data_IF_537115653392
#
_entry.id   IF_537115653392
#
_cell.length_a   1.000
_cell.length_b   1.000
_cell.length_c   1.000
_cell.angle_alpha   90.00
_cell.angle_beta   90.00
_cell.angle_gamma   90.00
#
_symmetry.space_group_name_H-M   'P 1'
#
loop_
_entity.id
_entity.type
_entity.pdbx_description
1 polymer ?
#
# COMPACT_ATOMS: atom_id res chain seq x y z
N UNK A 1 38.94 -2.63 -3.62
CA UNK A 1 38.04 -1.18 -2.80
C UNK A 1 37.81 -1.94 -1.63
N UNK A 2 38.00 -1.60 -0.66
CA UNK A 2 38.27 -1.52 1.47
C UNK A 2 36.78 -1.74 1.50
N UNK A 3 36.06 -1.84 1.58
CA UNK A 3 34.69 -1.88 2.63
C UNK A 3 35.49 -1.31 4.11
N UNK A 4 35.58 0.13 3.79
CA UNK A 4 34.96 0.78 5.26
C UNK A 4 33.65 0.16 6.07
N UNK A 5 34.09 -0.09 7.22
CA UNK A 5 32.98 -0.56 7.62
C UNK A 5 31.72 0.94 8.03
N UNK A 6 30.52 0.55 7.70
CA UNK A 6 29.48 1.43 8.62
C UNK A 6 29.39 2.22 9.66
N UNK A 7 29.53 3.12 9.65
CA UNK A 7 29.57 3.82 11.11
C UNK A 7 28.29 3.07 11.98
N UNK A 8 28.62 3.08 12.95
CA UNK A 8 27.25 2.17 13.85
C UNK A 8 26.33 3.22 15.14
N UNK A 9 25.56 4.15 14.54
CA UNK A 9 25.33 4.85 15.54
C UNK A 9 24.67 4.51 16.69
N UNK A 10 24.33 4.84 17.83
CA UNK A 10 23.52 5.08 18.76
C UNK A 10 23.44 6.21 19.34
N UNK A 11 22.53 6.27 19.42
CA UNK A 11 21.68 7.40 20.26
C UNK A 11 21.02 7.15 21.62
N UNK A 12 21.25 7.65 22.80
CA UNK A 12 21.22 7.27 24.33
C UNK A 12 20.16 8.57 24.90
N UNK A 13 19.36 8.26 24.85
CA UNK A 13 18.20 8.98 25.58
C UNK A 13 18.11 9.17 27.08
N UNK A 14 17.89 10.86 27.58
CA UNK A 14 17.94 10.39 29.20
C UNK A 14 18.81 10.03 29.77
N UNK A 15 20.35 9.57 29.90
CA UNK A 15 21.15 8.82 30.44
C UNK A 15 21.34 8.82 31.99
N UNK A 16 21.43 7.95 32.76
CA UNK A 16 21.87 7.83 33.99
C UNK A 16 23.24 7.87 34.33
N UNK A 17 24.03 7.89 35.06
CA UNK A 17 25.15 7.43 36.17
C UNK A 17 25.78 5.95 35.48
N UNK A 18 24.99 5.02 35.31
CA UNK A 18 25.31 3.96 34.72
C UNK A 18 25.21 3.51 33.27
N UNK A 19 24.40 4.54 32.24
CA UNK A 19 24.44 4.70 31.16
C UNK A 19 25.70 5.10 30.48
N UNK A 20 26.30 6.26 31.70
CA UNK A 20 27.19 7.12 30.98
C UNK A 20 28.40 6.15 31.14
N UNK A 21 28.57 5.11 32.51
CA UNK A 21 29.81 4.15 32.27
C UNK A 21 29.76 3.09 31.13
N UNK A 22 28.82 3.00 30.39
CA UNK A 22 28.72 2.16 28.97
C UNK A 22 29.43 2.95 28.19
N UNK A 23 29.17 4.25 27.81
CA UNK A 23 30.02 5.01 27.00
C UNK A 23 30.93 4.48 26.41
N UNK A 24 31.61 4.62 26.93
CA UNK A 24 33.81 4.34 26.98
C UNK A 24 33.86 2.76 26.17
N UNK A 25 33.35 1.84 26.64
CA UNK A 25 33.43 0.44 26.27
C UNK A 25 32.34 0.65 24.48
N UNK A 26 31.88 0.67 24.98
CA UNK A 26 30.84 1.07 23.36
C UNK A 26 31.38 1.86 21.95
N UNK A 27 32.02 2.65 22.84
CA UNK A 27 33.37 3.39 21.24
C UNK A 27 34.27 2.75 21.08
N UNK A 28 34.79 2.13 22.11
CA UNK A 28 35.93 1.21 21.56
C UNK A 28 35.77 0.25 20.82
N UNK A 29 34.30 -0.66 21.02
CA UNK A 29 33.70 -1.41 19.90
C UNK A 29 32.69 -1.07 18.65
N UNK A 30 33.44 0.06 18.66
CA UNK A 30 33.58 1.22 17.13
C UNK A 30 31.64 1.65 17.06
N UNK A 31 31.16 1.73 18.23
CA UNK A 31 29.82 3.11 18.00
C UNK A 31 30.00 4.60 17.96
N UNK A 32 29.36 4.78 17.66
CA UNK A 32 29.52 6.63 17.85
C UNK A 32 28.09 6.52 18.13
N UNK A 33 28.15 7.28 19.68
CA UNK A 33 27.40 7.24 20.64
C UNK A 33 27.19 8.89 20.84
N UNK A 34 25.80 8.87 20.74
CA UNK A 34 25.39 10.83 21.00
C UNK A 34 24.33 10.51 22.35
N UNK A 35 24.46 11.29 22.80
CA UNK A 35 23.17 11.17 23.89
C UNK A 35 22.45 12.94 24.26
N UNK A 36 21.34 12.86 24.48
CA UNK A 36 20.40 14.09 24.67
C UNK A 36 19.31 13.64 25.53
N UNK A 37 18.45 14.83 25.74
CA UNK A 37 17.32 14.72 26.66
C UNK A 37 16.27 14.03 25.12
N UNK A 38 14.70 13.47 25.70
CA UNK A 38 14.11 13.15 24.90
C UNK A 38 13.59 14.62 24.18
N UNK A 39 13.53 15.73 24.91
CA UNK A 39 13.16 17.58 23.97
C UNK A 39 13.86 17.15 22.48
N UNK A 40 15.14 16.99 23.07
CA UNK A 40 15.87 16.89 21.52
C UNK A 40 16.46 15.58 20.52
N UNK A 41 15.87 14.84 20.72
CA UNK A 41 15.96 13.64 20.47
C UNK A 41 15.38 13.43 18.85
N UNK A 42 14.17 13.90 18.87
CA UNK A 42 13.41 14.07 17.29
C UNK A 42 14.50 14.37 16.53
N UNK A 43 15.20 15.44 16.43
CA UNK A 43 15.99 15.88 15.56
C UNK A 43 17.48 15.15 14.89
N UNK A 44 17.58 13.93 15.83
CA UNK A 44 19.03 13.31 15.72
C UNK A 44 18.36 12.14 15.02
N UNK A 45 19.58 11.39 14.57
CA UNK A 45 19.31 10.36 13.64
C UNK A 45 20.31 9.31 14.33
N UNK A 46 19.74 8.37 13.92
CA UNK A 46 20.90 7.09 15.15
C UNK A 46 20.19 5.70 13.88
N UNK A 47 21.13 4.86 14.37
CA UNK A 47 20.26 3.30 14.17
C UNK A 47 19.93 2.27 14.81
N UNK A 48 20.44 2.47 16.39
CA UNK A 48 19.65 1.82 17.26
C UNK A 48 19.83 3.09 18.81
N UNK A 49 18.62 2.88 19.43
CA UNK A 49 17.99 4.48 20.58
C UNK A 49 18.26 3.43 21.86
N UNK A 50 18.93 4.11 23.27
CA UNK A 50 18.81 3.57 23.88
C UNK A 50 17.94 4.51 24.84
N UNK A 51 16.95 4.48 25.41
CA UNK A 51 16.20 5.57 26.29
C UNK A 51 15.54 4.83 27.74
N UNK A 52 16.40 5.78 28.74
CA UNK A 52 15.50 5.63 30.14
C UNK A 52 14.31 5.79 30.60
N UNK A 53 13.80 4.95 30.60
CA UNK A 53 12.02 5.03 30.97
C UNK A 53 12.32 5.82 31.88
N UNK A 54 11.55 6.61 32.68
CA UNK A 54 11.00 7.33 33.57
C UNK A 54 9.40 7.18 34.08
N UNK A 55 8.74 7.15 35.28
CA UNK A 55 7.30 7.08 35.53
C UNK A 55 6.47 8.18 34.40
N UNK A 56 7.08 9.43 34.52
CA UNK A 56 6.09 10.23 33.69
C UNK A 56 6.31 10.03 31.93
N UNK A 57 7.03 9.35 31.25
CA UNK A 57 7.14 8.42 30.26
C UNK A 57 5.79 7.50 30.32
N UNK A 58 5.57 7.03 31.23
CA UNK A 58 4.19 6.37 31.30
C UNK A 58 2.92 6.74 31.09
N UNK A 59 3.39 7.84 31.99
CA UNK A 59 1.54 8.72 31.96
C UNK A 59 1.26 9.69 30.84
N UNK A 60 2.53 10.20 29.97
CA UNK A 60 2.94 10.87 28.97
C UNK A 60 3.54 9.97 27.72
N UNK A 61 2.85 9.06 27.45
CA UNK A 61 3.43 8.08 26.23
C UNK A 61 3.99 8.52 24.86
N UNK A 62 3.29 9.91 24.71
CA UNK A 62 2.89 10.60 23.21
C UNK A 62 4.24 10.84 22.81
N UNK A 63 5.30 11.35 23.71
CA UNK A 63 6.84 12.04 23.22
C UNK A 63 7.19 10.73 22.83
N UNK A 64 7.61 9.80 23.62
CA UNK A 64 8.77 8.47 23.50
C UNK A 64 8.02 7.67 22.47
N UNK A 65 6.55 7.61 21.86
CA UNK A 65 5.63 7.16 20.89
C UNK A 65 6.17 7.53 19.20
N UNK A 66 6.61 8.94 19.71
CA UNK A 66 6.94 10.11 18.30
C UNK A 66 7.92 9.86 18.02
N UNK A 67 9.26 9.84 19.06
CA UNK A 67 10.25 9.58 18.87
C UNK A 67 10.96 8.08 18.30
N UNK A 68 9.54 7.10 18.98
CA UNK A 68 10.17 5.97 17.92
C UNK A 68 9.52 5.97 16.75
N UNK A 69 8.63 6.21 16.09
CA UNK A 69 7.79 5.88 14.90
C UNK A 69 8.19 6.74 14.26
N UNK A 70 9.22 7.70 14.79
CA UNK A 70 10.03 8.61 13.47
C UNK A 70 10.89 8.51 13.06
N UNK A 71 12.15 7.74 14.52
CA UNK A 71 13.07 7.39 13.72
C UNK A 71 13.94 6.28 12.92
N UNK A 72 13.03 5.75 12.83
CA UNK A 72 13.42 4.31 11.96
C UNK A 72 14.10 3.07 12.79
N UNK A 73 14.92 3.76 13.90
CA UNK A 73 15.50 2.97 15.02
C UNK A 73 15.10 2.09 15.60
N UNK A 74 15.90 0.89 15.73
CA UNK A 74 15.32 0.06 17.10
C UNK A 74 15.57 0.44 18.27
N UNK A 75 14.51 0.28 19.03
CA UNK A 75 14.66 1.25 20.58
C UNK A 75 14.58 0.41 21.43
N UNK A 76 15.95 0.38 22.73
CA UNK A 76 16.06 -0.46 23.68
C UNK A 76 15.39 0.33 25.23
N UNK A 77 14.70 -0.25 26.02
CA UNK A 77 13.58 0.34 26.82
C UNK A 77 15.46 -0.07 28.27
N UNK A 78 15.53 0.91 29.13
CA UNK A 78 16.61 1.32 30.32
C UNK A 78 15.19 1.36 31.61
N UNK A 79 14.83 0.34 32.14
CA UNK A 79 14.33 0.34 33.63
C UNK A 79 14.74 0.33 34.67
N UNK A 80 14.26 1.03 35.58
CA UNK A 80 14.64 0.71 36.93
C UNK A 80 13.64 0.06 38.04
N UNK A 81 14.41 0.08 39.28
CA UNK A 81 13.13 -1.06 39.77
C UNK A 81 11.79 -0.07 40.20
N UNK A 82 11.82 1.17 40.59
CA UNK A 82 10.72 1.82 40.54
C UNK A 82 9.65 1.73 39.13
N UNK A 83 10.06 1.93 37.64
CA UNK A 83 9.59 1.87 36.45
C UNK A 83 8.73 0.30 36.41
N UNK A 84 9.65 -0.57 37.09
CA UNK A 84 9.17 -1.90 36.67
C UNK A 84 8.10 -2.00 37.88
N UNK A 85 7.58 -2.05 38.68
CA UNK A 85 6.91 -1.78 39.34
C UNK A 85 5.19 -1.34 39.00
N UNK A 86 5.50 -0.29 37.89
CA UNK A 86 4.45 0.25 37.69
C UNK A 86 3.17 -0.66 36.60
N UNK A 87 1.79 -0.50 36.50
CA UNK A 87 1.31 -1.21 35.82
C UNK A 87 1.70 -0.73 34.09
N UNK A 88 0.97 -1.30 33.47
CA UNK A 88 0.90 -1.33 31.96
C UNK A 88 2.36 -1.11 31.70
N UNK A 89 3.28 -0.71 32.64
CA UNK A 89 4.85 -0.67 32.00
C UNK A 89 5.38 -1.96 30.92
N UNK A 90 5.22 -3.26 31.19
CA UNK A 90 5.29 -4.97 30.35
C UNK A 90 4.69 -4.61 29.00
N UNK A 91 3.44 -3.83 29.14
CA UNK A 91 2.53 -4.24 27.40
C UNK A 91 3.42 -3.18 27.01
N UNK A 92 3.86 -1.94 27.60
CA UNK A 92 4.55 -0.49 26.59
C UNK A 92 5.30 -0.89 26.32
N UNK A 93 6.41 -1.60 27.29
CA UNK A 93 7.58 -2.16 26.63
C UNK A 93 7.84 -3.03 25.40
N UNK A 94 7.02 -4.39 25.51
CA UNK A 94 6.04 -5.20 24.84
C UNK A 94 5.64 -4.74 23.18
N UNK A 95 5.32 -3.90 23.49
CA UNK A 95 4.92 -3.44 22.04
C UNK A 95 5.71 -1.76 21.89
N UNK A 96 6.49 -1.47 21.77
CA UNK A 96 7.06 0.07 21.27
C UNK A 96 8.65 -0.11 21.48
N UNK A 97 9.30 -1.26 22.36
CA UNK A 97 10.59 -1.37 22.21
C UNK A 97 11.22 -2.87 21.78
N UNK A 98 12.27 -3.11 20.95
CA UNK A 98 13.44 -3.78 20.40
C UNK A 98 13.37 -4.92 21.62
N UNK A 99 13.66 -4.54 23.02
CA UNK A 99 14.74 -5.57 23.91
C UNK A 99 13.99 -4.49 25.31
N UNK A 100 14.28 -4.76 26.57
CA UNK A 100 14.94 -4.01 27.42
C UNK A 100 16.38 -4.39 28.03
N UNK A 101 16.43 -3.37 29.30
CA UNK A 101 17.70 -3.97 30.17
C UNK A 101 17.02 -3.21 31.29
N UNK A 102 17.63 -3.88 32.93
CA UNK A 102 17.21 -3.22 33.76
C UNK A 102 18.68 -2.54 34.85
N UNK A 103 18.58 -1.47 35.43
CA UNK A 103 19.78 -1.28 35.88
C UNK A 103 19.60 -2.05 37.44
N UNK A 104 20.68 -2.41 37.71
CA UNK A 104 22.47 -1.99 37.18
C UNK A 104 22.59 -2.43 35.71
N UNK A 105 23.75 -2.16 34.90
CA UNK A 105 23.42 -2.77 33.53
C UNK A 105 24.77 -4.10 33.76
N UNK A 106 23.82 -5.55 33.40
CA UNK A 106 25.30 -6.46 32.62
C UNK A 106 25.59 -5.67 31.36
N UNK A 107 26.98 -5.35 31.36
CA UNK A 107 27.43 -4.23 29.83
C UNK A 107 27.54 -5.79 28.85
N UNK A 108 27.62 -7.39 28.90
CA UNK A 108 27.63 -8.21 27.61
C UNK A 108 26.43 -8.08 27.35
N UNK A 109 25.43 -8.55 28.01
CA UNK A 109 23.74 -8.29 27.60
C UNK A 109 23.73 -6.98 26.93
N UNK A 110 23.61 -6.19 27.02
CA UNK A 110 23.63 -4.84 26.27
C UNK A 110 24.21 -5.05 25.07
N UNK A 111 25.74 -5.24 25.12
CA UNK A 111 26.21 -5.55 23.95
C UNK A 111 25.69 -6.01 22.80
N UNK A 112 25.05 -7.41 23.27
CA UNK A 112 24.47 -8.41 22.85
C UNK A 112 23.03 -7.93 21.74
N UNK A 113 22.52 -7.28 22.98
CA UNK A 113 21.40 -6.57 22.67
C UNK A 113 21.30 -5.68 21.20
N UNK A 114 22.24 -4.55 21.85
CA UNK A 114 22.56 -3.47 20.56
C UNK A 114 23.37 -4.09 19.31
N UNK A 115 24.31 -4.87 18.90
CA UNK A 115 24.10 -5.81 17.91
C UNK A 115 23.10 -6.55 17.19
N UNK A 116 22.33 -7.27 17.66
CA UNK A 116 21.10 -7.51 17.30
C UNK A 116 20.22 -6.98 17.19
N UNK A 117 19.68 -5.82 17.27
CA UNK A 117 18.98 -4.68 16.96
C UNK A 117 19.47 -3.72 15.93
N UNK A 118 21.09 -3.36 15.79
CA UNK A 118 21.79 -3.01 14.65
C UNK A 118 21.71 -3.86 13.79
N UNK A 119 21.73 -4.95 14.15
CA UNK A 119 21.51 -6.43 12.90
C UNK A 119 20.40 -6.16 11.94
N UNK A 120 19.27 -6.18 12.76
CA UNK A 120 17.57 -6.35 12.99
C UNK A 120 17.51 -4.55 11.50
N UNK A 121 18.13 -3.31 11.83
CA UNK A 121 17.81 -2.05 11.09
C UNK A 121 18.72 -2.31 10.09
N UNK A 122 19.63 -2.88 10.04
CA UNK A 122 20.84 -3.42 8.42
C UNK A 122 20.03 -4.31 7.98
N UNK A 123 19.28 -5.32 8.17
CA UNK A 123 18.42 -6.03 7.37
C UNK A 123 17.08 -5.74 6.95
N UNK A 124 16.34 -4.89 7.64
CA UNK A 124 15.62 -3.76 6.84
C UNK A 124 15.89 -3.31 6.00
N UNK A 125 17.21 -2.58 6.13
CA UNK A 125 17.64 -1.46 5.35
C UNK A 125 18.47 -2.58 4.10
N UNK A 126 18.60 -3.34 3.90
CA UNK A 126 19.19 -3.99 3.05
C UNK A 126 17.70 -4.17 1.94
N UNK A 127 16.58 -4.71 2.41
CA UNK A 127 15.17 -4.64 1.72
C UNK A 127 14.71 -3.20 1.16
N UNK A 128 15.62 -1.84 1.53
CA UNK A 128 15.34 -0.53 0.94
C UNK A 128 14.50 -0.23 0.03
N UNK A 129 12.91 -0.88 0.22
CA UNK A 129 12.42 0.83 -0.26
C UNK A 129 12.82 2.10 -0.09
N UNK A 130 13.84 3.03 -0.98
CA UNK A 130 13.80 4.09 -0.32
C UNK A 130 12.70 4.96 0.02
N UNK A 131 12.24 5.63 0.88
CA UNK A 131 11.13 6.13 1.92
C UNK A 131 11.43 7.59 1.58
N UNK A 132 11.66 7.71 0.28
CA UNK A 132 11.20 9.49 -0.55
C UNK A 132 9.76 9.42 -0.70
N UNK A 133 8.87 10.19 -0.20
CA UNK A 133 7.02 9.79 -0.92
C UNK A 133 6.76 8.33 -1.82
N UNK A 134 6.01 7.42 -0.72
CA UNK A 134 5.80 5.70 -1.41
C UNK A 134 4.70 6.44 -1.82
N UNK A 135 4.20 7.29 -2.09
CA UNK A 135 2.76 7.16 -2.55
C UNK A 135 2.72 7.26 -3.51
N UNK A 136 3.65 7.63 -4.60
CA UNK A 136 3.59 7.70 -6.51
C UNK A 136 5.08 6.85 -6.88
N UNK A 137 4.69 5.67 -6.19
CA UNK A 137 5.76 4.64 -6.69
C UNK A 137 5.12 3.34 -7.12
N UNK A 138 5.19 2.82 -8.54
CA UNK A 138 4.48 1.80 -9.36
C UNK A 138 5.53 0.62 -8.36
N UNK A 139 4.62 -0.09 -6.93
CA UNK A 139 5.62 -1.36 -6.34
C UNK A 139 4.80 -2.26 -7.22
N UNK A 140 6.09 -3.19 -6.71
CA UNK A 140 5.63 -4.90 -7.24
C UNK A 140 7.02 -5.39 -8.40
N UNK A 141 7.51 -6.46 -8.38
CA UNK A 141 8.38 -7.14 -8.86
C UNK A 141 7.95 -8.59 -9.70
N UNK A 142 6.98 -8.66 -9.88
CA UNK A 142 6.07 -9.60 -10.71
C UNK A 142 6.42 -9.29 -12.15
N UNK A 143 6.92 -10.03 -13.09
CA UNK A 143 6.62 -9.42 -14.45
C UNK A 143 6.23 -8.93 -15.00
N UNK A 144 4.72 -8.71 -15.10
CA UNK A 144 3.61 -8.36 -15.50
C UNK A 144 4.44 -6.57 -15.10
N UNK A 145 4.49 -6.19 -13.75
CA UNK A 145 4.93 -5.04 -13.36
C UNK A 145 6.25 -4.57 -14.08
N UNK A 146 6.81 -5.67 -14.29
CA UNK A 146 8.32 -5.04 -14.78
C UNK A 146 8.29 -4.59 -16.10
N UNK A 147 7.28 -5.31 -16.90
CA UNK A 147 7.05 -4.79 -18.32
C UNK A 147 6.34 -3.85 -18.38
N UNK A 148 5.37 -3.64 -17.21
CA UNK A 148 4.41 -2.13 -17.58
C UNK A 148 5.78 -1.29 -17.00
N UNK A 149 6.80 -0.96 -16.06
CA UNK A 149 7.69 -0.43 -15.96
C UNK A 149 8.90 -0.42 -17.02
N UNK A 150 8.89 -1.23 -18.16
CA UNK A 150 9.81 -0.79 -19.32
C UNK A 150 8.96 -0.19 -20.48
N UNK A 151 7.90 -0.49 -20.15
CA UNK A 151 7.00 0.08 -21.57
C UNK A 151 6.72 1.71 -20.81
N UNK A 152 6.56 2.19 -19.40
CA UNK A 152 6.26 3.33 -19.17
C UNK A 152 8.10 4.34 -19.63
N UNK A 153 8.65 3.73 -19.20
CA UNK A 153 10.07 4.13 -19.48
C UNK A 153 10.13 4.61 -20.98
N UNK A 154 9.60 3.75 -21.64
CA UNK A 154 9.55 3.74 -23.19
C UNK A 154 9.07 5.12 -23.64
N UNK A 155 8.03 5.23 -23.32
CA UNK A 155 6.28 5.62 -23.90
C UNK A 155 6.79 7.46 -23.02
N UNK A 156 7.60 7.55 -22.14
CA UNK A 156 7.78 8.77 -20.97
C UNK A 156 8.23 10.32 -21.61
N UNK A 157 8.87 9.84 -22.67
CA UNK A 157 9.72 11.11 -23.76
C UNK A 157 9.02 11.10 -24.82
N UNK A 158 7.95 10.66 -25.23
CA UNK A 158 6.86 11.16 -26.04
C UNK A 158 5.80 12.15 -25.43
N UNK A 159 5.93 13.31 -26.66
CA UNK A 159 4.30 14.09 -26.41
C UNK A 159 3.22 13.72 -26.92
N UNK A 160 2.76 12.38 -27.34
CA UNK A 160 1.97 11.60 -27.68
C UNK A 160 1.29 11.61 -26.71
N UNK A 161 -0.53 11.80 -27.01
CA UNK A 161 -1.76 11.05 -25.99
C UNK A 161 -1.55 9.27 -25.75
N UNK A 162 -1.53 9.47 -23.82
CA UNK A 162 -1.54 8.10 -23.64
C UNK A 162 -2.53 7.57 -22.85
N UNK A 163 -3.35 6.27 -23.80
CA UNK A 163 -4.72 5.76 -22.86
C UNK A 163 -4.13 4.98 -21.79
N UNK A 164 -4.52 4.51 -20.39
CA UNK A 164 -4.59 4.03 -19.53
C UNK A 164 -5.69 3.30 -19.57
N UNK A 165 -5.11 1.56 -19.70
CA UNK A 165 -6.53 1.21 -19.28
C UNK A 165 -6.62 0.23 -18.22
N UNK A 166 -7.77 -0.22 -17.63
CA UNK A 166 -7.42 -0.97 -16.83
C UNK A 166 -8.52 -0.99 -15.45
N UNK A 167 -8.81 -2.06 -14.63
CA UNK A 167 -10.03 -2.09 -13.26
C UNK A 167 -9.60 -0.79 -12.72
N UNK A 168 -10.38 -0.97 -11.54
CA UNK A 168 -10.52 0.39 -10.85
C UNK A 168 -9.17 -0.37 -9.38
N UNK A 169 -9.08 1.11 -9.39
CA UNK A 169 -7.53 0.39 -7.77
C UNK A 169 -6.49 -0.34 -8.64
N UNK A 170 -6.14 -0.74 -9.87
CA UNK A 170 -5.33 -1.57 -10.14
C UNK A 170 -3.29 -0.23 -10.35
N UNK A 171 -3.86 0.87 -9.90
CA UNK A 171 -2.93 2.60 -9.81
C UNK A 171 -2.63 3.00 -11.02
N UNK A 172 -3.92 3.21 -11.99
CA UNK A 172 -3.83 3.88 -13.23
C UNK A 172 -3.36 5.53 -13.32
N UNK A 173 -3.50 6.26 -12.31
CA UNK A 173 -2.94 7.48 -11.47
C UNK A 173 -1.31 7.24 -11.64
N UNK A 174 -1.23 5.99 -10.48
CA UNK A 174 0.51 5.53 -10.56
C UNK A 174 1.29 5.30 -11.81
N UNK A 175 0.71 5.35 -12.94
CA UNK A 175 1.28 5.02 -14.26
C UNK A 175 1.27 6.40 -14.69
N UNK A 176 0.14 7.22 -14.04
CA UNK A 176 0.26 8.72 -14.92
C UNK A 176 1.34 9.51 -14.63
N UNK A 177 1.51 9.67 -13.03
CA UNK A 177 2.71 9.59 -12.25
C UNK A 177 3.71 9.82 -12.54
N UNK A 178 3.69 8.23 -13.16
CA UNK A 178 5.30 7.88 -13.67
C UNK A 178 5.71 8.30 -14.75
N UNK A 179 4.46 8.14 -15.73
CA UNK A 179 4.88 8.99 -17.17
C UNK A 179 5.52 10.35 -16.92
N UNK A 180 4.74 10.97 -16.05
CA UNK A 180 4.84 12.49 -16.16
C UNK A 180 6.17 12.65 -15.78
N UNK A 181 6.75 11.65 -14.51
CA UNK A 181 7.99 11.78 -13.69
C UNK A 181 8.93 11.76 -14.47
N UNK A 182 9.29 10.47 -15.42
CA UNK A 182 9.79 9.76 -16.76
C UNK A 182 9.92 11.16 -18.00
N UNK A 183 8.92 12.02 -17.87
CA UNK A 183 8.98 13.00 -19.22
C UNK A 183 9.70 13.80 -18.90
N UNK A 184 10.01 14.76 -20.67
CA UNK A 184 10.67 15.95 -20.51
C UNK A 184 9.82 17.18 -19.71
N UNK A 185 8.77 16.96 -18.93
CA UNK A 185 7.85 17.60 -18.56
C UNK A 185 7.83 17.18 -17.53
N UNK A 186 8.97 16.91 -16.57
CA UNK A 186 8.68 16.22 -15.21
C UNK A 186 8.85 17.42 -14.02
N UNK A 187 9.47 18.38 -14.61
CA UNK A 187 9.20 19.80 -13.19
C UNK A 187 8.41 20.31 -13.90
N UNK A 188 7.53 20.55 -14.49
CA UNK A 188 6.22 20.82 -15.31
C UNK A 188 4.76 20.54 -14.26
N UNK A 189 3.82 21.59 -14.22
CA UNK A 189 2.51 21.11 -13.36
C UNK A 189 1.50 19.50 -14.06
N UNK A 190 1.86 19.09 -13.34
CA UNK A 190 0.92 17.77 -13.50
C UNK A 190 -0.98 17.85 -12.81
N UNK A 191 -1.80 18.34 -13.86
CA UNK A 191 -2.80 18.34 -13.17
C UNK A 191 -4.03 17.39 -13.66
N UNK A 192 -4.32 16.54 -12.61
CA UNK A 192 -5.29 15.36 -12.86
C UNK A 192 -6.77 16.04 -12.45
N UNK A 193 -7.65 15.48 -13.13
CA UNK A 193 -8.82 15.61 -13.14
C UNK A 193 -9.87 14.12 -13.14
N UNK A 194 -10.57 13.88 -12.45
CA UNK A 194 -12.02 12.28 -12.19
C UNK A 194 -12.78 13.04 -12.83
N UNK A 195 -13.35 12.94 -14.10
CA UNK A 195 -14.60 12.85 -14.95
C UNK A 195 -15.43 12.70 -13.96
N UNK A 196 -15.35 11.39 -13.33
CA UNK A 196 -16.75 10.83 -13.38
C UNK A 196 -17.29 11.47 -11.48
N UNK A 197 -16.18 12.08 -11.03
CA UNK A 197 -16.11 12.43 -9.41
C UNK A 197 -16.87 14.34 -9.19
N UNK A 198 -17.05 14.46 -10.90
CA UNK A 198 -17.41 15.91 -11.08
C UNK A 198 -18.95 15.69 -11.35
N UNK A 199 -20.01 16.84 -10.79
CA UNK A 199 -20.92 16.92 -11.43
C UNK A 199 -21.06 17.32 -12.58
N UNK A 200 -21.72 16.78 -13.99
CA UNK A 200 -21.77 17.20 -15.34
C UNK A 200 -22.36 18.35 -15.42
N UNK A 201 -22.94 19.52 -14.39
CA UNK A 201 -23.06 20.80 -14.95
C UNK A 201 -21.75 21.77 -14.48
N UNK A 202 -20.80 21.13 -13.54
CA UNK A 202 -19.68 21.99 -13.21
C UNK A 202 -18.70 21.46 -14.12
N UNK A 203 -18.33 20.35 -14.78
CA UNK A 203 -17.20 19.72 -15.22
C UNK A 203 -16.85 20.46 -16.15
N UNK A 204 -17.78 21.19 -17.47
CA UNK A 204 -16.90 22.09 -18.29
C UNK A 204 -16.53 23.10 -18.00
N UNK A 205 -17.04 23.97 -16.69
CA UNK A 205 -16.35 25.12 -16.20
C UNK A 205 -15.39 24.58 -15.47
N UNK A 206 -14.93 23.58 -14.52
CA UNK A 206 -13.91 22.71 -14.37
C UNK A 206 -12.48 22.69 -15.09
N UNK A 207 -12.95 22.14 -16.33
CA UNK A 207 -11.82 21.76 -17.40
C UNK A 207 -11.60 23.04 -18.14
N UNK A 208 -12.31 23.82 -18.88
CA UNK A 208 -12.48 24.57 -19.52
C UNK A 208 -12.21 26.35 -18.88
N UNK A 209 -12.79 26.06 -17.56
CA UNK A 209 -12.96 27.80 -17.04
C UNK A 209 -13.79 28.42 -17.67
N UNK A 210 -14.26 29.74 -17.12
CA UNK A 210 -15.42 30.49 -17.48
C UNK A 210 -15.09 32.33 -17.36
N UNK A 211 -15.88 33.03 -18.09
CA UNK A 211 -15.38 34.24 -17.72
C UNK A 211 -16.79 34.56 -16.60
N UNK A 212 -16.43 35.64 -16.23
CA UNK A 212 -17.39 36.72 -15.08
C UNK A 212 -18.86 36.87 -15.92
N UNK A 213 -19.95 36.48 -15.19
CA UNK A 213 -21.06 36.59 -15.78
C UNK A 213 -21.87 34.86 -17.01
N UNK A 214 -20.84 33.93 -17.00
CA UNK A 214 -20.85 33.24 -18.14
C UNK A 214 -22.27 32.00 -17.79
N UNK A 215 -22.82 32.01 -16.43
CA UNK A 215 -24.01 31.51 -15.85
C UNK A 215 -24.37 31.93 -14.58
N UNK A 216 -25.46 31.90 -14.21
CA UNK A 216 -25.75 31.94 -13.06
C UNK A 216 -25.25 31.51 -11.29
N UNK A 217 -24.20 31.92 -10.63
CA UNK A 217 -23.18 31.55 -10.30
C UNK A 217 -21.63 32.18 -10.10
N UNK A 218 -21.50 32.53 -11.71
CA UNK A 218 -20.46 33.12 -12.40
C UNK A 218 -19.70 34.41 -11.55
N UNK A 219 -19.68 34.53 -10.70
CA UNK A 219 -19.43 35.53 -9.52
C UNK A 219 -17.83 36.45 -10.31
N UNK A 220 -16.61 35.78 -10.75
CA UNK A 220 -15.29 35.92 -10.99
C UNK A 220 -14.96 34.88 -11.95
N UNK A 221 -14.05 35.28 -12.69
CA UNK A 221 -13.53 34.55 -13.87
C UNK A 221 -12.61 33.68 -12.77
N UNK A 222 -12.96 32.44 -13.77
CA UNK A 222 -11.71 31.18 -13.22
C UNK A 222 -10.99 30.32 -14.51
N UNK A 223 -9.52 29.98 -14.10
CA UNK A 223 -8.97 29.44 -14.77
C UNK A 223 -9.79 27.85 -14.83
N UNK A 224 -9.14 27.63 -16.06
CA UNK A 224 -9.86 25.67 -16.44
C UNK A 224 -8.75 25.14 -15.76
N UNK A 225 -8.87 23.70 -15.98
CA UNK A 225 -7.40 23.27 -15.72
C UNK A 225 -7.05 22.96 -16.71
N UNK A 226 -7.09 22.88 -18.14
CA UNK A 226 -6.28 22.52 -19.04
C UNK A 226 -5.50 23.63 -19.09
N UNK A 227 -6.18 24.91 -19.17
CA UNK A 227 -5.11 26.07 -19.12
C UNK A 227 -3.72 26.14 -17.39
N UNK A 228 -4.53 25.40 -16.72
CA UNK A 228 -3.59 25.36 -15.36
C UNK A 228 -2.25 24.55 -15.56
N UNK A 229 -2.98 23.77 -16.80
CA UNK A 229 -2.18 22.73 -16.96
C UNK A 229 -0.73 23.02 -18.38
N UNK A 230 -0.96 23.85 -18.54
CA UNK A 230 0.03 24.49 -19.63
C UNK A 230 1.58 24.32 -19.46
N UNK A 231 1.86 24.00 -20.51
CA UNK A 231 3.54 23.90 -20.19
C UNK A 231 3.45 22.13 -20.00
N UNK A 232 2.90 21.38 -19.15
CA UNK A 232 2.87 20.33 -18.45
C UNK A 232 2.09 19.16 -18.86
N UNK A 233 1.17 18.31 -18.01
CA UNK A 233 0.94 17.34 -18.06
C UNK A 233 -0.71 17.49 -17.68
N UNK A 234 -1.56 17.44 -18.52
CA UNK A 234 -3.42 16.97 -17.88
C UNK A 234 -3.22 15.31 -18.25
N UNK A 235 -3.93 15.08 -17.23
CA UNK A 235 -4.34 13.64 -16.30
C UNK A 235 -5.70 13.20 -16.29
N UNK A 236 -6.82 13.03 -17.24
CA UNK A 236 -8.00 12.51 -17.71
C UNK A 236 -8.40 11.30 -16.36
N UNK A 237 -8.56 11.18 -15.43
CA UNK A 237 -9.08 9.60 -14.70
C UNK A 237 -10.78 9.53 -15.38
N UNK A 238 -10.80 8.27 -15.64
CA UNK A 238 -12.54 8.30 -15.91
C UNK A 238 -12.94 8.89 -17.02
N UNK A 239 -12.15 8.89 -17.90
CA UNK A 239 -12.32 9.36 -19.21
C UNK A 239 -14.17 8.92 -19.74
N UNK A 240 -14.15 7.66 -19.76
CA UNK A 240 -14.85 7.39 -20.39
C UNK A 240 -16.83 7.52 -19.62
N UNK A 241 -16.72 8.27 -18.53
CA UNK A 241 -17.78 9.00 -17.97
C UNK A 241 -17.69 10.44 -18.17
N UNK A 242 -17.19 11.12 -19.49
CA UNK A 242 -17.01 12.11 -19.33
C UNK A 242 -18.62 12.00 -20.69
N UNK A 243 -19.15 13.32 -20.44
CA UNK A 243 -20.54 13.68 -21.08
C UNK A 243 -20.20 13.98 -23.01
N UNK A 244 -21.34 13.07 -23.73
CA UNK A 244 -20.84 13.31 -24.95
C UNK A 244 -20.54 15.17 -25.28
N UNK A 245 -21.33 15.87 -24.98
CA UNK A 245 -20.94 17.41 -25.14
C UNK A 245 -19.64 17.76 -25.15
N UNK A 246 -19.41 17.35 -24.12
CA UNK A 246 -18.42 17.66 -23.06
C UNK A 246 -16.55 16.82 -24.35
N UNK A 247 -17.25 16.04 -24.80
CA UNK A 247 -16.19 15.03 -25.56
C UNK A 247 -15.87 15.71 -27.01
N UNK A 248 -17.20 16.48 -27.64
CA UNK A 248 -16.82 17.49 -28.24
C UNK A 248 -15.96 18.32 -28.43
N UNK A 249 -16.16 19.08 -27.24
CA UNK A 249 -15.03 20.15 -27.01
C UNK A 249 -13.44 19.83 -26.15
N UNK A 250 -13.60 18.56 -25.91
CA UNK A 250 -12.28 18.12 -25.86
C UNK A 250 -11.42 17.43 -26.95
N UNK A 251 -12.27 16.91 -28.04
CA UNK A 251 -11.80 17.03 -28.73
C UNK A 251 -11.35 18.21 -29.80
N UNK A 252 -11.54 19.20 -29.45
CA UNK A 252 -11.61 20.68 -30.58
C UNK A 252 -9.77 20.39 -29.70
N UNK A 253 -9.89 21.31 -28.48
CA UNK A 253 -9.00 20.99 -27.90
C UNK A 253 -6.93 20.21 -28.50
N UNK A 254 -8.12 18.80 -28.31
CA UNK A 254 -6.79 18.36 -28.81
C UNK A 254 -6.07 18.55 -29.93
N UNK A 255 -7.18 18.87 -31.19
CA UNK A 255 -7.05 19.29 -32.26
C UNK A 255 -5.78 20.19 -32.27
N UNK A 256 -6.43 21.59 -32.20
CA UNK A 256 -6.74 22.69 -32.20
C UNK A 256 -5.18 23.32 -31.08
N UNK A 257 -4.96 22.89 -30.40
CA UNK A 257 -4.29 23.04 -29.06
C UNK A 257 -4.58 24.77 -28.51
N UNK A 258 -5.88 25.27 -28.59
CA UNK A 258 -5.86 25.54 -27.76
C UNK A 258 -7.81 25.93 -27.13
N UNK A 259 -7.87 26.49 -26.69
CA UNK A 259 -9.60 26.45 -25.42
C UNK A 259 -10.06 27.98 -25.74
N UNK A 260 -11.37 27.65 -25.31
CA UNK A 260 -12.43 28.73 -25.03
C UNK A 260 -12.82 28.63 -23.28
N UNK A 261 -13.36 29.74 -22.61
CA UNK A 261 -13.88 29.83 -21.52
C UNK A 261 -14.86 29.68 -21.83
N UNK A 262 -16.00 29.36 -20.48
CA UNK A 262 -17.12 29.14 -21.25
C UNK A 262 -18.05 30.65 -21.08
N UNK A 263 -18.69 30.91 -21.61
CA UNK A 263 -19.34 32.71 -21.51
C UNK A 263 -18.41 33.70 -22.29
N UNK A 264 -17.14 33.18 -22.81
CA UNK A 264 -15.96 33.56 -23.72
C UNK A 264 -15.93 33.24 -25.18
N UNK A 265 -15.03 34.51 -26.05
CA UNK A 265 -15.21 33.80 -27.28
C UNK A 265 -13.55 34.03 -27.74
N UNK A 266 -12.29 34.17 -26.68
CA UNK A 266 -11.23 34.65 -27.03
C UNK A 266 -10.18 33.21 -26.89
N UNK A 267 -9.77 32.52 -28.23
CA UNK A 267 -9.18 31.18 -27.82
C UNK A 267 -7.68 31.65 -27.24
N UNK A 268 -7.59 30.47 -26.30
CA UNK A 268 -6.45 30.93 -25.22
C UNK A 268 -5.57 29.32 -25.93
N UNK A 269 -4.30 29.70 -26.48
CA UNK A 269 -3.46 28.83 -27.19
C UNK A 269 -3.05 28.06 -25.49
N UNK A 270 -3.04 26.58 -25.53
CA UNK A 270 -2.19 26.07 -24.65
C UNK A 270 -1.42 24.96 -24.93
N UNK A 271 -0.11 24.55 -25.01
CA UNK A 271 0.51 23.26 -25.43
C UNK A 271 0.66 22.45 -23.83
N UNK A 272 -0.05 21.44 -23.64
CA UNK A 272 -0.67 20.16 -22.65
C UNK A 272 -0.24 18.76 -23.73
N UNK A 273 0.51 17.95 -22.38
CA UNK A 273 0.25 16.35 -23.09
C UNK A 273 -0.78 15.67 -21.87
N UNK A 274 -1.58 15.28 -22.41
CA UNK A 274 -2.42 14.57 -21.94
C UNK A 274 -2.46 13.26 -22.41
N UNK A 275 -2.78 12.84 -21.13
CA UNK A 275 -2.45 11.16 -20.38
C UNK A 275 -4.24 11.00 -20.17
N UNK A 276 -4.89 10.01 -20.31
CA UNK A 276 -6.67 9.63 -19.93
C UNK A 276 -6.20 8.22 -19.81
N UNK A 277 -6.98 7.73 -18.93
CA UNK A 277 -7.42 6.48 -18.09
C UNK A 277 -9.21 6.05 -18.39
N UNK A 278 -9.24 4.82 -17.83
CA UNK A 278 -10.75 4.41 -18.08
C UNK A 278 -10.39 3.13 -17.63
N UNK A 279 -11.66 2.70 -16.76
CA UNK A 279 -12.00 1.33 -16.24
C UNK A 279 -13.27 0.16 -17.50
N UNK A 280 -13.96 1.79 -18.21
CA UNK A 280 -14.87 1.04 -19.32
C UNK A 280 -14.11 1.04 -20.55
N UNK A 281 -15.05 -0.27 -21.23
CA UNK A 281 -14.82 -0.54 -22.44
C UNK A 281 -15.33 0.53 -23.49
N UNK A 282 -14.51 1.18 -24.16
CA UNK A 282 -14.91 2.46 -24.74
C UNK A 282 -15.00 2.13 -26.16
N UNK A 283 -14.45 1.00 -26.76
CA UNK A 283 -15.24 0.04 -27.94
C UNK A 283 -16.59 -0.31 -28.08
N UNK A 284 -16.59 -0.87 -26.53
CA UNK A 284 -18.26 -1.28 -26.29
C UNK A 284 -19.03 0.39 -26.02
N UNK A 285 -18.64 1.12 -25.62
CA UNK A 285 -19.53 2.62 -25.51
C UNK A 285 -19.63 3.68 -26.81
N UNK A 286 -18.57 3.26 -27.51
CA UNK A 286 -18.92 3.94 -28.88
C UNK A 286 -19.74 2.87 -29.30
N UNK A 287 -20.22 1.92 -29.46
CA UNK A 287 -20.92 1.47 -30.22
C UNK A 287 -22.50 1.43 -29.44
N UNK A 288 -22.60 1.66 -28.25
CA UNK A 288 -23.80 2.16 -27.62
C UNK A 288 -23.68 3.70 -27.73
N UNK A 289 -23.02 4.23 -28.71
CA UNK A 289 -22.97 5.69 -28.94
C UNK A 289 -22.63 6.44 -27.55
N UNK A 290 -22.42 6.38 -26.78
CA UNK A 290 -21.70 6.66 -25.16
C UNK A 290 -20.68 7.72 -25.03
N UNK A 291 -19.49 7.49 -25.67
CA UNK A 291 -18.44 8.09 -26.29
C UNK A 291 -18.24 7.95 -27.85
N UNK A 292 -17.52 8.89 -28.39
CA UNK A 292 -17.52 9.38 -29.53
C UNK A 292 -16.01 8.57 -30.37
N UNK A 293 -15.89 8.00 -31.60
CA UNK A 293 -15.00 7.06 -31.98
C UNK A 293 -13.73 7.96 -32.31
N UNK A 294 -14.39 9.65 -33.08
CA UNK A 294 -13.07 10.39 -33.23
C UNK A 294 -12.46 10.88 -31.91
N UNK A 295 -12.85 10.80 -30.88
CA UNK A 295 -12.06 11.37 -29.84
C UNK A 295 -11.13 10.33 -29.14
N UNK A 296 -11.42 8.58 -29.38
CA UNK A 296 -11.05 7.33 -28.84
C UNK A 296 -9.89 7.27 -29.76
N UNK A 297 -9.65 7.62 -31.21
CA UNK A 297 -8.51 7.39 -32.10
C UNK A 297 -7.86 8.72 -31.55
N UNK A 298 -8.01 9.94 -31.22
CA UNK A 298 -7.13 10.70 -30.65
C UNK A 298 -6.37 10.48 -29.58
N UNK A 299 -7.21 10.01 -28.62
CA UNK A 299 -6.66 9.82 -27.23
C UNK A 299 -5.68 8.23 -27.06
N UNK A 300 -6.08 7.31 -28.08
CA UNK A 300 -5.83 5.68 -28.00
C UNK A 300 -4.77 5.93 -29.06
N UNK A 301 -3.62 6.61 -29.11
CA UNK A 301 -2.38 7.09 -29.88
C UNK A 301 -1.28 5.86 -29.13
N UNK A 302 -1.26 5.97 -27.95
CA UNK A 302 0.06 5.30 -27.34
C UNK A 302 -1.41 4.37 -26.16
N UNK A 303 -0.94 3.25 -26.10
CA UNK A 303 -2.18 2.24 -25.31
C UNK A 303 -1.11 1.78 -23.86
N UNK A 304 -1.32 1.83 -23.21
CA UNK A 304 -1.07 1.44 -21.88
C UNK A 304 -2.55 0.43 -20.62
N UNK A 305 -1.94 -1.28 -20.52
CA UNK A 305 -2.87 -1.72 -19.39
C UNK A 305 -2.47 -1.78 -18.10
N UNK A 306 -2.94 -1.87 -17.84
CA UNK A 306 -2.70 -2.07 -15.93
C UNK A 306 -2.94 -3.28 -15.49
N UNK A 307 -2.49 -3.89 -15.34
CA UNK A 307 -2.29 -5.68 -14.59
C UNK A 307 -3.41 -5.51 -13.45
N UNK A 308 -4.56 -6.58 -13.18
CA UNK A 308 -5.05 -6.79 -11.45
C UNK A 308 -4.10 -7.32 -10.51
N UNK A 309 -4.72 -7.44 -9.58
CA UNK A 309 -3.88 -7.19 -8.55
C UNK A 309 -3.84 -9.23 -8.31
N UNK A 310 -5.04 -9.96 -8.70
CA UNK A 310 -4.95 -11.27 -8.85
C UNK A 310 -4.00 -12.07 -9.96
N UNK A 311 -3.36 -11.40 -11.13
CA UNK A 311 -2.63 -11.69 -11.85
C UNK A 311 -1.37 -11.06 -11.56
N UNK A 312 -0.93 -10.50 -10.89
CA UNK A 312 0.30 -9.77 -10.40
C UNK A 312 1.12 -10.85 -8.91
N UNK A 313 1.12 -12.07 -9.46
CA UNK A 313 1.56 -13.45 -8.95
C UNK A 313 2.95 -12.83 -8.21
N UNK A 314 3.42 -12.87 -6.65
CA UNK A 314 4.45 -12.69 -5.71
C UNK A 314 4.08 -11.40 -4.99
N UNK A 315 3.24 -10.33 -5.87
CA UNK A 315 3.31 -9.09 -5.27
C UNK A 315 2.70 -8.40 -3.96
N UNK A 316 1.45 -9.70 -4.01
CA UNK A 316 0.32 -9.44 -3.02
C UNK A 316 1.23 -9.18 -1.43
N UNK A 317 2.00 -10.29 -1.08
CA UNK A 317 2.89 -9.94 0.10
C UNK A 317 3.49 -8.87 0.06
N UNK A 318 4.48 -8.66 -0.58
CA UNK A 318 5.03 -7.39 -0.59
C UNK A 318 4.58 -6.05 -0.24
N UNK A 319 2.97 -5.72 -0.82
CA UNK A 319 2.71 -4.72 -0.82
C UNK A 319 1.21 -4.74 0.26
N UNK A 320 1.46 -6.23 0.70
CA UNK A 320 0.62 -6.01 1.99
C UNK A 320 1.36 -5.38 3.27
N UNK A 321 2.73 -5.96 3.29
CA UNK A 321 3.89 -5.90 4.24
C UNK A 321 3.81 -3.77 3.83
N UNK A 322 3.93 -3.57 2.61
CA UNK A 322 4.39 -2.24 2.04
C UNK A 322 3.47 -1.18 3.16
N UNK A 323 1.97 -1.49 2.58
CA UNK A 323 0.48 -0.84 3.63
C UNK A 323 1.04 -0.72 5.07
N UNK A 324 1.03 -2.50 5.70
CA UNK A 324 1.52 -2.06 7.24
C UNK A 324 2.10 -1.01 7.76
N UNK A 325 3.40 -0.92 6.77
CA UNK A 325 4.38 -0.09 7.11
C UNK A 325 4.26 1.44 7.06
N UNK A 326 3.28 1.51 5.83
CA UNK A 326 3.16 3.19 5.53
C UNK A 326 1.90 3.12 6.47
N UNK A 327 0.89 2.72 6.80
CA UNK A 327 -0.05 2.98 7.89
C UNK A 327 0.01 3.14 8.81
N UNK A 328 1.06 2.19 9.19
CA UNK A 328 1.58 2.03 10.88
C UNK A 328 2.12 3.58 11.66
N UNK A 329 2.74 4.03 10.37
CA UNK A 329 3.35 5.73 10.58
C UNK A 329 1.88 6.45 10.81
N UNK A 330 1.11 6.85 9.76
CA UNK A 330 -0.17 7.64 9.87
C UNK A 330 -0.73 7.08 11.34
N UNK A 331 -1.05 6.12 11.71
CA UNK A 331 -2.12 5.76 13.19
C UNK A 331 -1.16 5.69 14.44
N UNK A 332 0.43 6.21 14.44
CA UNK A 332 0.97 6.09 14.91
C UNK A 332 1.34 4.85 15.84
N UNK A 333 1.04 4.04 15.45
CA UNK A 333 0.95 2.57 15.79
C UNK A 333 2.42 1.56 15.21
N UNK A 334 2.68 0.23 15.87
CA UNK A 334 3.67 -0.34 15.19
C UNK A 334 3.13 -1.04 13.60
N UNK A 335 4.13 -1.27 13.02
CA UNK A 335 3.62 -2.17 11.69
C UNK A 335 3.77 -3.58 12.19
N UNK A 336 2.05 -4.10 11.71
CA UNK A 336 2.39 -5.55 12.43
C UNK A 336 2.21 -6.58 10.96
N UNK A 337 3.01 -7.80 11.54
CA UNK A 337 2.88 -8.91 10.71
C UNK A 337 1.44 -9.42 10.26
N UNK A 338 1.40 -10.03 9.23
CA UNK A 338 0.41 -10.79 8.81
C UNK A 338 0.65 -12.55 9.41
N UNK A 339 -0.85 -12.95 10.05
CA UNK A 339 -0.97 -14.19 10.51
C UNK A 339 -0.61 -15.29 9.24
N UNK A 340 -0.57 -16.70 9.24
CA UNK A 340 -0.42 -17.53 7.94
C UNK A 340 -1.65 -17.86 7.46
N UNK A 341 -2.87 -18.11 8.33
CA UNK A 341 -3.95 -17.83 8.05
C UNK A 341 -4.80 -16.43 7.04
N UNK A 342 -3.89 -15.61 7.65
CA UNK A 342 -4.55 -13.83 6.91
C UNK A 342 -3.66 -14.30 5.64
N UNK A 343 -2.21 -14.62 5.29
CA UNK A 343 -1.83 -15.03 4.30
C UNK A 343 -2.93 -15.91 3.22
N UNK A 344 -2.60 -17.05 3.43
CA UNK A 344 -3.98 -17.70 2.98
C UNK A 344 -5.14 -17.14 2.53
N UNK A 345 -5.55 -16.63 3.53
CA UNK A 345 -7.28 -15.99 2.70
C UNK A 345 -6.68 -14.78 2.21
N UNK A 346 -5.63 -13.90 1.73
CA UNK A 346 -5.37 -13.14 0.95
C UNK A 346 -4.79 -13.89 0.13
N UNK A 347 -4.47 -15.09 -0.17
CA UNK A 347 -4.16 -15.70 -1.83
C UNK A 347 -5.43 -16.41 -1.86
N UNK A 348 -6.47 -16.13 -1.82
CA UNK A 348 -7.71 -16.85 -2.22
C UNK A 348 -8.72 -15.72 -2.60
N UNK A 349 -8.52 -14.47 -2.51
CA UNK A 349 -9.24 -13.35 -2.31
C UNK A 349 -9.13 -13.03 -4.03
N UNK A 350 -10.08 -12.69 -4.87
CA UNK A 350 -10.22 -12.05 -6.01
C UNK A 350 -9.66 -10.54 -6.46
N UNK A 351 -9.73 -9.97 -5.03
CA UNK A 351 -9.55 -8.39 -5.34
C UNK A 351 -10.32 -7.74 -5.81
N UNK A 352 -11.14 -7.53 -6.00
CA UNK A 352 -11.75 -6.86 -7.27
C UNK A 352 -11.66 -5.49 -7.43
N UNK A 353 -11.51 -4.53 -6.16
CA UNK A 353 -10.90 -3.30 -5.48
C UNK A 353 -9.78 -3.07 -5.93
N UNK A 354 -8.58 -4.45 -6.48
CA UNK A 354 -7.43 -4.25 -6.76
C UNK A 354 -6.39 -3.64 -5.57
N UNK A 355 -5.12 -3.11 -5.77
CA UNK A 355 -4.42 -2.35 -4.85
C UNK A 355 -5.49 -1.45 -3.65
N UNK A 356 -6.11 -0.84 -4.21
CA UNK A 356 -6.86 -0.12 -3.47
C UNK A 356 -7.79 -0.46 -2.42
N UNK A 357 -8.49 -1.89 -2.77
CA UNK A 357 -8.95 -2.61 -1.68
C UNK A 357 -7.95 -3.49 -0.42
N UNK A 358 -7.08 -3.73 -0.86
CA UNK A 358 -5.82 -4.17 -0.24
C UNK A 358 -5.43 -3.14 0.82
N UNK A 359 -5.37 -2.21 0.04
CA UNK A 359 -4.91 -1.05 1.26
C UNK A 359 -5.51 -0.91 2.08
N UNK A 360 -7.50 -0.77 1.67
CA UNK A 360 -8.12 -0.49 2.99
C UNK A 360 -8.43 -1.39 3.59
N UNK A 361 -8.30 -2.62 3.72
CA UNK A 361 -8.12 -3.98 4.20
C UNK A 361 -7.00 -3.77 5.32
N UNK A 362 -5.80 -3.47 5.01
CA UNK A 362 -4.73 -3.99 5.53
C UNK A 362 -4.89 -2.49 6.25
N UNK A 363 -4.86 -1.57 6.22
CA UNK A 363 -5.56 0.14 7.46
C UNK A 363 -6.26 -0.46 8.24
N UNK A 364 -7.73 -1.12 7.46
CA UNK A 364 -8.51 -2.08 8.93
C UNK A 364 -8.59 -3.30 10.08
N UNK A 365 -7.67 -3.81 9.23
CA UNK A 365 -6.72 -4.54 10.07
C UNK A 365 -5.57 -4.19 10.94
N UNK A 366 -4.94 -3.26 10.43
CA UNK A 366 -4.06 -2.36 11.65
C UNK A 366 -4.71 -1.82 13.18
N UNK A 367 -5.93 -1.06 12.62
CA UNK A 367 -6.72 -0.85 13.56
C UNK A 367 -7.59 -2.02 14.33
N UNK A 368 -7.79 -2.68 13.93
CA UNK A 368 -8.83 -3.49 14.42
C UNK A 368 -7.96 -4.80 14.85
N UNK A 369 -6.89 -4.93 14.81
CA UNK A 369 -6.00 -6.12 15.43
C UNK A 369 -5.81 -6.17 16.83
N UNK A 370 -6.01 -6.88 18.03
CA UNK A 370 -5.71 -6.83 19.20
C UNK A 370 -3.95 -7.35 19.38
N UNK A 371 -3.90 -8.43 18.26
CA UNK A 371 -2.61 -8.89 19.12
C UNK A 371 -1.22 -8.34 18.19
N UNK A 372 -0.28 -9.46 18.07
CA UNK A 372 1.32 -9.08 17.79
C UNK A 372 1.19 -9.15 16.00
N UNK A 373 0.11 -9.90 15.51
CA UNK A 373 -0.41 -10.34 14.16
C UNK A 373 -1.75 -9.76 14.03
N UNK A 374 -1.76 -9.92 12.28
CA UNK A 374 -3.42 -9.34 11.28
C UNK A 374 -3.42 -10.77 11.29
N UNK A 375 -4.43 -10.56 12.01
CA UNK A 375 -5.46 -11.96 11.39
C UNK A 375 -6.35 -12.01 9.69
N UNK A 376 -7.15 -13.02 9.18
CA UNK A 376 -8.14 -12.84 8.53
C UNK A 376 -9.27 -12.43 8.69
N UNK A 377 -9.56 -12.43 10.09
CA UNK A 377 -10.68 -11.74 10.39
C UNK A 377 -10.73 -10.09 10.70
N UNK A 378 -9.45 -9.50 10.68
CA UNK A 378 -9.05 -7.93 10.96
C UNK A 378 -9.37 -7.38 9.50
N UNK A 379 -8.65 -7.80 8.59
CA UNK A 379 -8.76 -7.97 7.11
C UNK A 379 -10.02 -8.39 6.65
N UNK A 380 -11.26 -9.00 7.46
CA UNK A 380 -12.64 -9.03 7.06
C UNK A 380 -12.32 -10.02 5.42
N UNK A 381 -11.44 -10.87 5.40
CA UNK A 381 -11.56 -11.91 4.67
C UNK A 381 -12.05 -12.92 4.96
N UNK A 382 -12.37 -13.30 6.26
CA UNK A 382 -13.35 -14.36 7.16
C UNK A 382 -14.85 -14.42 6.00
N UNK A 383 -15.67 -14.94 5.47
CA UNK A 383 -16.94 -14.93 5.03
C UNK A 383 -17.73 -14.88 7.05
N UNK A 384 -18.94 -14.14 7.65
CA UNK A 384 -19.31 -14.06 9.05
C UNK A 384 -20.38 -15.64 8.84
N UNK A 385 -20.20 -15.97 7.66
CA UNK A 385 -20.63 -17.64 7.67
C UNK A 385 -19.55 -18.95 8.35
N UNK A 386 -18.42 -18.50 8.37
CA UNK A 386 -17.51 -19.61 8.87
C UNK A 386 -17.32 -19.14 10.19
N UNK A 387 -17.96 -18.06 10.91
CA UNK A 387 -18.06 -17.22 12.17
C UNK A 387 -19.25 -18.04 13.10
N UNK A 388 -19.91 -18.86 11.96
CA UNK A 388 -21.72 -18.91 12.31
C UNK A 388 -21.95 -20.28 12.42
N UNK A 389 -20.91 -21.33 11.93
CA UNK A 389 -21.43 -22.55 11.81
C UNK A 389 -21.41 -23.10 13.30
N UNK A 390 -22.88 -23.19 13.80
CA UNK A 390 -23.40 -23.48 15.49
C UNK A 390 -22.02 -24.75 15.31
N UNK A 391 -21.84 -25.44 16.50
CA UNK A 391 -20.67 -26.28 17.44
C UNK A 391 -22.15 -27.15 16.73
N UNK A 392 -21.50 -27.82 15.50
CA UNK A 392 -21.94 -29.30 15.57
C UNK A 392 -21.48 -30.32 16.16
N UNK A 393 -22.58 -31.74 16.13
CA UNK A 393 -22.79 -32.83 16.80
C UNK A 393 -21.18 -33.24 16.29
N UNK A 394 -20.71 -34.08 17.12
CA UNK A 394 -19.21 -35.11 16.80
C UNK A 394 -19.41 -35.83 15.31
N UNK A 395 -20.80 -36.13 15.31
CA UNK A 395 -21.17 -36.84 13.98
C UNK A 395 -21.15 -36.28 12.58
N UNK A 396 -21.46 -34.44 12.69
CA UNK A 396 -21.48 -33.96 11.52
C UNK A 396 -20.58 -33.32 11.20
N UNK A 397 -19.26 -33.13 12.07
CA UNK A 397 -17.71 -32.87 11.85
C UNK A 397 -16.87 -34.41 11.51
N UNK A 398 -17.52 -35.54 11.42
CA UNK A 398 -17.12 -36.69 10.94
C UNK A 398 -17.29 -36.48 9.42
N UNK A 399 -18.88 -36.49 9.37
CA UNK A 399 -19.63 -36.11 7.81
C UNK A 399 -19.17 -35.16 7.24
N UNK A 400 -19.02 -34.08 7.69
CA UNK A 400 -18.34 -33.21 6.99
C UNK A 400 -16.52 -33.54 6.67
N UNK A 401 -15.89 -34.05 6.94
CA UNK A 401 -14.62 -34.23 7.14
C UNK A 401 -14.39 -35.75 5.86
N UNK A 402 -15.50 -36.63 6.67
CA UNK A 402 -15.52 -37.44 5.41
C UNK A 402 -15.97 -37.27 4.15
N UNK A 403 -16.96 -36.43 3.48
CA UNK A 403 -17.21 -35.43 2.56
C UNK A 403 -15.91 -35.44 1.43
N UNK A 404 -15.12 -34.21 2.60
CA UNK A 404 -13.92 -33.18 1.90
C UNK A 404 -12.70 -34.35 1.62
N UNK A 405 -12.66 -34.97 2.42
CA UNK A 405 -12.21 -36.50 1.63
C UNK A 405 -12.35 -37.49 0.34
N UNK A 406 -13.57 -36.96 0.36
CA UNK A 406 -14.20 -38.16 -0.42
C UNK A 406 -13.75 -37.15 -2.20
N UNK A 407 -14.15 -35.53 -1.91
CA UNK A 407 -14.43 -34.86 -3.04
C UNK A 407 -12.90 -34.85 -3.16
N UNK A 408 -11.71 -34.38 -2.31
CA UNK A 408 -10.17 -34.42 -2.38
C UNK A 408 -9.61 -35.63 -3.67
N UNK A 409 -10.12 -36.49 -3.31
CA UNK A 409 -9.71 -37.92 -3.92
C UNK A 409 -10.40 -38.17 -5.13
N UNK A 410 -11.40 -37.70 -5.41
CA UNK A 410 -12.19 -37.91 -6.62
C UNK A 410 -11.27 -36.65 -7.65
N UNK A 411 -11.20 -35.75 -6.54
CA UNK A 411 -10.71 -34.37 -7.94
C UNK A 411 -9.32 -35.06 -8.52
N UNK A 412 -8.64 -35.11 -7.92
CA UNK A 412 -7.16 -36.26 -8.26
C UNK A 412 -7.44 -37.20 -8.97
N UNK A 413 -8.36 -38.13 -9.17
CA UNK A 413 -8.87 -39.37 -9.56
C UNK A 413 -9.49 -39.51 -10.27
N UNK A 414 -10.32 -38.77 -10.98
CA UNK A 414 -11.87 -38.71 -11.60
C UNK A 414 -11.76 -40.02 -12.08
N UNK A 415 -11.18 -41.11 -12.65
CA UNK A 415 -11.39 -42.03 -13.95
C UNK A 415 -11.08 -42.94 -13.33
N UNK A 416 -10.25 -43.11 -12.09
CA UNK A 416 -10.39 -44.54 -11.11
C UNK A 416 -10.16 -44.42 -9.57
N UNK A 417 -11.58 -45.00 -9.57
CA UNK A 417 -12.44 -45.24 -8.50
C UNK A 417 -11.41 -46.14 -7.25
N UNK A 418 -11.04 -47.05 -8.09
CA UNK A 418 -10.05 -47.94 -7.56
C UNK A 418 -8.52 -47.57 -6.51
N UNK A 419 -8.14 -46.78 -7.28
CA UNK A 419 -6.74 -45.71 -6.94
C UNK A 419 -7.13 -44.68 -6.01
N UNK A 420 -8.62 -44.32 -6.05
CA UNK A 420 -9.93 -43.46 -5.22
C UNK A 420 -9.28 -44.10 -3.72
N UNK A 421 -10.12 -45.48 -3.57
CA UNK A 421 -10.39 -46.07 -2.46
C UNK A 421 -9.40 -46.29 -1.56
N UNK A 422 -8.25 -46.80 -2.43
CA UNK A 422 -6.61 -47.34 -2.22
C UNK A 422 -5.92 -46.13 -1.46
N UNK A 423 -5.75 -44.58 -1.85
CA UNK A 423 -5.45 -43.83 -1.48
C UNK A 423 -6.13 -43.19 -0.14
N UNK A 424 -7.71 -43.17 -0.05
CA UNK A 424 -7.91 -43.51 1.14
C UNK A 424 -8.08 -43.79 2.19
N UNK A 425 -7.32 -45.37 2.35
CA UNK A 425 -7.10 -46.25 2.78
C UNK A 425 -7.82 -47.17 3.12
N UNK A 426 -9.19 -46.98 2.30
CA UNK A 426 -10.38 -47.87 2.53
C UNK A 426 -10.59 -49.30 1.48
N UNK A 427 -11.49 -50.11 1.95
CA UNK A 427 -12.01 -50.78 0.59
C UNK A 427 -12.66 -50.18 -0.41
N UNK A 428 -12.83 -51.06 -1.58
CA UNK A 428 -13.52 -50.34 -2.56
C UNK A 428 -15.18 -50.70 -1.86
N UNK A 429 -15.12 -51.70 -1.44
CA UNK A 429 -16.81 -51.41 -1.10
C UNK A 429 -17.39 -50.25 -0.26
N UNK A 430 -16.11 -50.14 0.82
CA UNK A 430 -16.65 -49.18 1.76
C UNK A 430 -16.87 -47.64 1.10
N UNK A 431 -15.75 -47.31 -0.02
CA UNK A 431 -15.33 -46.45 -0.62
C UNK A 431 -16.87 -45.97 -1.63
N UNK A 432 -17.46 -47.38 -2.33
CA UNK A 432 -18.93 -46.89 -2.55
C UNK A 432 -19.61 -46.43 -1.88
N UNK A 433 -20.06 -47.48 -0.40
CA UNK A 433 -20.79 -46.92 0.42
C UNK A 433 -20.72 -45.50 1.41
N UNK A 434 -19.50 -45.28 0.86
CA UNK A 434 -19.38 -43.63 1.40
C UNK A 434 -19.89 -42.34 0.24
N UNK A 435 -19.40 -43.13 -1.11
CA UNK A 435 -20.03 -41.69 -2.11
C UNK A 435 -21.50 -42.00 -2.13
N UNK A 436 -22.54 -43.26 -1.60
CA UNK A 436 -23.62 -43.31 -1.68
C UNK A 436 -24.26 -42.80 -0.86
N UNK A 437 -23.49 -42.73 0.64
CA UNK A 437 -23.95 -41.92 2.33
C UNK A 437 -24.03 -40.62 1.92
N UNK A 438 -22.92 -40.23 1.32
CA UNK A 438 -22.72 -38.20 0.92
C UNK A 438 -23.29 -37.60 -0.29
N UNK A 439 -24.14 -38.84 -1.21
CA UNK A 439 -24.45 -38.28 -2.45
C UNK A 439 -23.50 -37.90 -3.47
N UNK A 440 -22.56 -38.22 -3.55
CA UNK A 440 -21.08 -37.69 -4.62
C UNK A 440 -21.42 -38.01 -5.89
N UNK A 441 -22.00 -39.44 -6.03
CA UNK A 441 -22.39 -40.17 -7.17
C UNK A 441 -23.55 -41.27 -6.89
#
# INVERSE_FOLDING_TARGET
>A
MSDVPASRRLLVVDPCDDCYRLLPGLRAIGWEVDSCTLEHATDRTCDVGLIRLQPYHLEHPEAVKELISRSGAEWIAVLNQEVLRLQNVGDFVCEWFFDFHTLPFDVSRVQVTLGRAFGMVRLRGQGTVHVDQPEHELLGDSKPVRELRKLLSKLAPTESAVLIRGESGTGKELVARTLHRLSQRHSKPFIAINCGAIPEHLIQSELFGHEKGAFTGAHQRKVGRIEAANGGTLFLDEIGDLPLELQANLLRFLQEKHIERVGGSQPIPVDVRVLAATNVDLEAAIAKKRFREDLYYRLNVLQVVTVPLRERHGDLSMLANHFSHFYSRETGRRPRSFSEDALIAMGKHDWPGNVRELANRVRRGLVLAEGRQIEARDLGLISQHAIAAPMGTLEEYKTRAERQALCDVLNRHSDNLSVAAKVLGVSRPTFYRLLHKHQIR
#
